data_IF_347364917123
#
_entry.id   IF_347364917123
#
_cell.length_a   1.000
_cell.length_b   1.000
_cell.length_c   1.000
_cell.angle_alpha   90.00
_cell.angle_beta   90.00
_cell.angle_gamma   90.00
#
_symmetry.space_group_name_H-M   'P 1'
#
loop_
_entity.id
_entity.type
_entity.pdbx_description
1 polymer ?
#
# COMPACT_ATOMS: atom_id res chain seq x y z
N UNK A 1 -22.14 8.58 -13.88
CA UNK A 1 -20.84 7.80 -13.93
C UNK A 1 -19.28 8.35 -13.34
N UNK A 2 -19.67 9.55 -14.28
CA UNK A 2 -17.96 10.33 -14.27
C UNK A 2 -17.79 11.37 -13.15
N UNK A 3 -18.82 11.42 -12.08
CA UNK A 3 -18.54 12.47 -11.00
C UNK A 3 -18.17 11.90 -9.91
N UNK A 4 -17.61 10.70 -9.83
CA UNK A 4 -16.73 10.06 -8.76
C UNK A 4 -15.51 9.63 -9.29
N UNK A 5 -15.10 9.84 -10.34
CA UNK A 5 -13.53 9.70 -10.13
C UNK A 5 -12.61 10.91 -10.11
N UNK A 6 -13.28 11.60 -10.50
CA UNK A 6 -12.35 13.10 -10.03
C UNK A 6 -12.34 13.66 -8.53
N UNK A 7 -13.56 12.49 -7.61
CA UNK A 7 -13.41 12.90 -6.32
C UNK A 7 -12.35 11.86 -5.87
N UNK A 8 -12.30 10.90 -6.51
CA UNK A 8 -11.09 9.84 -5.60
C UNK A 8 -9.84 10.37 -5.92
N UNK A 9 -9.20 10.91 -6.81
CA UNK A 9 -7.99 11.43 -6.57
C UNK A 9 -8.16 12.95 -5.93
N UNK A 10 -8.74 13.41 -5.93
CA UNK A 10 -8.72 15.05 -4.99
C UNK A 10 -8.50 14.63 -3.92
N UNK A 11 -9.08 13.80 -3.41
CA UNK A 11 -9.44 13.38 -2.07
C UNK A 11 -8.15 13.13 -1.87
N UNK A 12 -7.14 11.96 -2.89
CA UNK A 12 -6.34 11.35 -2.17
C UNK A 12 -5.05 12.48 -2.31
N UNK A 13 -5.12 13.37 -3.21
CA UNK A 13 -3.53 14.43 -3.19
C UNK A 13 -4.37 14.98 -2.01
N UNK A 14 -5.34 15.77 -1.62
CA UNK A 14 -5.40 16.49 -0.55
C UNK A 14 -5.17 15.85 0.82
N UNK A 15 -5.49 14.54 0.95
CA UNK A 15 -4.89 13.75 2.29
C UNK A 15 -3.66 13.51 2.15
N UNK A 16 -2.61 13.15 0.79
CA UNK A 16 -1.31 13.06 0.80
C UNK A 16 -0.58 14.29 1.18
N UNK A 17 -1.21 15.22 0.78
CA UNK A 17 -0.58 17.00 1.19
C UNK A 17 -0.73 17.46 2.55
N UNK A 18 -1.93 16.74 3.36
CA UNK A 18 -2.31 17.41 4.51
C UNK A 18 -1.29 16.52 5.63
N UNK A 19 -1.20 15.15 4.94
CA UNK A 19 -0.58 13.95 6.07
C UNK A 19 1.12 14.10 5.83
N UNK A 20 1.50 14.51 4.94
CA UNK A 20 2.46 15.18 4.43
C UNK A 20 3.83 14.06 4.29
N UNK A 21 3.31 12.59 4.18
CA UNK A 21 4.04 11.51 3.76
C UNK A 21 3.28 10.16 3.41
N UNK A 22 3.60 9.74 2.22
CA UNK A 22 2.96 8.53 2.18
C UNK A 22 3.93 7.12 1.29
N UNK A 23 3.30 5.84 1.34
CA UNK A 23 3.77 5.23 0.86
C UNK A 23 2.91 4.58 -0.34
N UNK A 24 2.95 5.01 -1.42
CA UNK A 24 2.67 4.37 -2.80
C UNK A 24 3.20 3.01 -3.79
N UNK A 25 2.52 2.26 -4.50
CA UNK A 25 3.15 0.91 -5.15
C UNK A 25 2.20 0.67 -6.18
N UNK A 26 2.90 -0.20 -7.23
CA UNK A 26 1.58 -0.80 -8.31
C UNK A 26 1.38 -2.22 -8.26
N UNK A 27 0.20 -2.31 -7.86
CA UNK A 27 -0.20 -3.82 -7.11
C UNK A 27 0.63 -4.94 -8.42
N UNK A 28 1.12 -5.95 -7.70
CA UNK A 28 1.57 -7.11 -8.64
C UNK A 28 0.96 -8.46 -8.54
N UNK A 29 0.65 -9.13 -9.41
CA UNK A 29 0.67 -10.78 -9.39
C UNK A 29 0.90 -10.66 -7.97
N UNK A 30 1.84 -10.98 -7.72
CA UNK A 30 2.75 -11.69 -6.46
C UNK A 30 1.91 -10.97 -5.05
N UNK A 31 1.47 -9.78 -5.35
CA UNK A 31 0.76 -9.02 -3.98
C UNK A 31 -0.70 -9.61 -3.80
N UNK A 32 -1.30 -9.81 -4.85
CA UNK A 32 -2.86 -10.66 -5.20
C UNK A 32 -2.56 -12.44 -4.88
N UNK A 33 -1.53 -12.57 -4.41
CA UNK A 33 -1.46 -14.14 -4.58
C UNK A 33 -2.51 -15.40 -5.70
N UNK A 34 -2.02 -14.36 -6.74
CA UNK A 34 -2.49 -15.02 -8.04
C UNK A 34 -1.37 -16.54 -8.96
N UNK A 35 -0.30 -16.62 -8.09
CA UNK A 35 0.69 -17.23 -8.71
C UNK A 35 0.97 -18.39 -7.71
N UNK A 36 0.31 -18.39 -6.70
CA UNK A 36 -0.21 -19.81 -5.88
C UNK A 36 1.23 -19.53 -4.66
N UNK A 37 2.24 -18.88 -5.24
CA UNK A 37 3.20 -19.15 -4.18
C UNK A 37 3.07 -18.57 -2.92
N UNK A 38 4.18 -18.90 -1.93
CA UNK A 38 3.69 -19.35 -0.31
C UNK A 38 3.91 -17.79 0.53
N UNK A 39 3.82 -16.72 -0.44
CA UNK A 39 4.32 -15.21 -0.14
C UNK A 39 2.81 -14.50 -0.25
N UNK A 40 2.49 -14.79 0.57
CA UNK A 40 0.79 -14.10 1.04
C UNK A 40 1.15 -12.49 1.07
N UNK A 41 0.39 -11.60 1.03
CA UNK A 41 -0.14 -9.69 0.75
C UNK A 41 1.12 -9.18 0.05
N UNK A 42 0.45 -7.52 0.43
CA UNK A 42 1.17 -6.90 -0.38
C UNK A 42 3.01 -6.63 -0.08
N UNK A 43 4.20 -7.09 -0.90
CA UNK A 43 5.06 -6.66 -0.24
C UNK A 43 5.35 -4.99 -0.57
N UNK A 44 6.03 -4.63 0.69
CA UNK A 44 6.57 -3.18 1.13
C UNK A 44 7.97 -3.20 0.60
N UNK A 45 8.36 -2.07 -0.13
CA UNK A 45 9.68 -1.35 -0.37
C UNK A 45 10.28 -1.19 0.82
N UNK A 46 11.93 -2.32 0.66
CA UNK A 46 12.44 -2.14 2.06
C UNK A 46 12.98 -0.66 2.43
N UNK A 47 12.82 0.06 1.54
CA UNK A 47 13.58 1.99 2.34
C UNK A 47 11.82 2.38 2.76
N UNK A 48 10.96 2.24 2.60
CA UNK A 48 9.80 2.62 3.15
C UNK A 48 9.52 2.24 4.27
N UNK A 49 10.33 1.54 5.13
CA UNK A 49 9.73 0.72 6.77
C UNK A 49 9.15 1.83 7.83
N UNK A 50 9.96 2.98 7.63
CA UNK A 50 10.12 4.05 8.39
C UNK A 50 8.15 4.57 8.29
N UNK A 51 7.46 4.26 7.34
CA UNK A 51 5.92 4.44 6.95
C UNK A 51 4.99 3.99 7.59
N UNK A 52 5.78 2.51 8.30
CA UNK A 52 5.00 1.70 8.88
C UNK A 52 5.33 0.98 10.02
N UNK A 53 6.89 1.19 10.37
CA UNK A 53 7.10 0.90 11.58
C UNK A 53 8.09 2.00 11.97
N UNK A 54 8.14 2.07 13.61
CA UNK A 54 9.37 3.17 14.73
C UNK A 54 10.94 2.34 13.94
N UNK A 55 10.97 1.43 13.92
CA UNK A 55 12.27 1.14 13.66
C UNK A 55 12.30 -0.18 12.73
N UNK A 56 13.20 0.20 11.64
CA UNK A 56 13.91 -0.89 10.91
C UNK A 56 14.25 -1.95 11.39
N UNK A 57 13.14 -2.96 11.03
CA UNK A 57 13.45 -4.89 10.98
C UNK A 57 14.60 -5.32 10.95
N UNK A 58 15.23 -5.78 12.03
CA UNK A 58 16.67 -6.21 12.14
C UNK A 58 16.46 -8.45 11.18
N UNK A 59 17.08 -8.63 10.13
CA UNK A 59 18.13 -9.69 10.03
C UNK A 59 18.35 -10.77 11.00
N UNK A 60 17.30 -11.80 11.36
CA UNK A 60 17.39 -12.97 12.61
C UNK A 60 16.08 -12.92 13.20
N UNK A 61 15.05 -11.77 13.03
CA UNK A 61 14.12 -11.63 13.57
C UNK A 61 12.93 -11.45 12.88
N UNK A 62 11.49 -11.39 13.34
CA UNK A 62 10.32 -11.02 12.62
C UNK A 62 9.58 -10.11 13.67
N UNK A 63 9.27 -8.89 13.20
CA UNK A 63 8.80 -7.60 13.80
C UNK A 63 7.86 -7.56 12.90
N UNK A 64 6.35 -7.25 13.88
CA UNK A 64 4.83 -7.43 13.24
C UNK A 64 4.05 -6.43 14.23
N UNK A 65 3.29 -5.62 13.41
CA UNK A 65 1.99 -4.69 14.33
C UNK A 65 0.67 -4.76 13.24
N UNK A 66 -0.65 -4.86 13.90
CA UNK A 66 -1.93 -4.73 13.46
C UNK A 66 -1.84 -3.34 13.08
N UNK A 67 -2.64 -3.04 11.71
CA UNK A 67 -2.97 -1.07 11.45
C UNK A 67 -4.36 -1.77 11.14
N UNK A 68 -5.29 -0.59 11.22
CA UNK A 68 -6.40 -0.22 10.55
C UNK A 68 -6.17 0.52 9.20
N UNK A 69 -6.84 -0.11 8.57
CA UNK A 69 -7.22 0.68 7.39
C UNK A 69 -8.01 1.04 6.83
N UNK A 70 -8.01 2.21 6.51
CA UNK A 70 -9.79 3.08 6.19
C UNK A 70 -9.92 3.34 4.12
N UNK A 71 -10.59 3.13 4.24
CA UNK A 71 -11.17 3.27 3.04
C UNK A 71 -12.61 4.16 2.49
N UNK A 72 -12.60 4.35 1.35
CA UNK A 72 -13.78 5.96 1.75
C UNK A 72 -14.92 4.62 0.95
N UNK A 73 -15.75 5.31 1.72
CA UNK A 73 -17.22 4.46 1.83
C UNK A 73 -17.66 3.13 2.46
N UNK A 74 -16.29 2.23 3.22
CA UNK A 74 -16.25 1.14 3.92
C UNK A 74 -15.68 1.37 4.97
N UNK A 75 -16.51 0.35 6.09
CA UNK A 75 -16.11 0.52 7.40
C UNK A 75 -14.38 -0.45 7.60
N UNK A 76 -14.22 0.32 8.57
CA UNK A 76 -12.49 0.64 8.61
C UNK A 76 -11.97 -1.51 8.88
N UNK A 77 -11.16 -1.90 8.64
CA UNK A 77 -10.61 -3.34 9.10
C UNK A 77 -9.33 -3.23 9.15
N UNK A 78 -8.89 -4.56 10.01
CA UNK A 78 -7.24 -4.99 10.62
C UNK A 78 -6.55 -5.50 9.43
N UNK A 79 -5.41 -4.88 9.01
CA UNK A 79 -4.33 -5.71 8.11
C UNK A 79 -3.18 -5.79 9.48
N UNK A 80 -1.89 -6.62 8.93
CA UNK A 80 -1.06 -6.84 9.92
C UNK A 80 0.42 -6.62 8.81
N UNK A 81 0.90 -5.54 9.59
CA UNK A 81 2.27 -5.07 8.50
C UNK A 81 3.45 -5.90 9.13
N UNK A 82 4.16 -6.57 8.46
CA UNK A 82 5.18 -8.06 9.18
C UNK A 82 6.49 -7.32 8.62
N UNK A 83 7.32 -7.38 8.98
CA UNK A 83 8.75 -7.94 8.51
C UNK A 83 8.96 -9.37 8.86
N UNK A 84 9.95 -9.64 7.60
CA UNK A 84 10.55 -11.13 7.30
C UNK A 84 12.03 -11.27 7.19
N UNK A 85 12.17 -11.38 9.08
CA UNK A 85 13.74 -11.68 9.16
C UNK A 85 14.66 -12.74 9.34
N UNK A 86 13.35 -14.05 9.94
CA UNK A 86 14.03 -15.25 10.14
C UNK A 86 14.28 -16.09 8.67
N UNK A 87 15.17 -17.00 8.60
CA UNK A 87 15.47 -17.71 8.01
C UNK A 87 15.97 -16.97 6.88
N UNK A 88 15.46 -17.40 5.41
CA UNK A 88 16.35 -16.79 4.49
C UNK A 88 15.96 -15.55 3.74
N UNK A 89 14.29 -15.42 4.43
CA UNK A 89 13.88 -13.89 4.24
C UNK A 89 14.13 -12.72 4.81
N UNK A 90 14.35 -11.88 4.27
CA UNK A 90 14.55 -10.22 4.68
C UNK A 90 13.66 -9.47 3.84
N UNK A 91 12.47 -9.30 4.31
CA UNK A 91 11.54 -8.61 3.26
C UNK A 91 10.22 -7.95 4.14
N UNK A 92 9.95 -7.19 4.09
CA UNK A 92 8.05 -6.61 4.89
C UNK A 92 7.34 -6.81 3.99
N UNK A 93 5.94 -6.83 4.30
CA UNK A 93 4.60 -7.48 3.93
C UNK A 93 3.61 -6.88 4.46
N UNK A 94 2.27 -6.45 4.12
CA UNK A 94 1.25 -6.21 4.61
C UNK A 94 0.34 -7.47 4.12
N UNK A 95 -0.19 -8.19 4.97
CA UNK A 95 -0.56 -9.31 5.01
C UNK A 95 -2.22 -9.31 5.85
N UNK A 96 -3.19 -10.06 5.40
CA UNK A 96 -4.54 -10.01 5.57
C UNK A 96 -5.47 -8.47 4.63
N UNK A 97 -5.07 -8.00 4.10
CA UNK A 97 -5.47 -6.34 3.36
C UNK A 97 -6.46 -6.94 2.59
N UNK A 98 -6.42 -7.88 1.52
CA UNK A 98 -7.05 -8.38 0.59
C UNK A 98 -8.34 -9.41 0.75
N UNK A 99 -7.83 -10.50 2.02
CA UNK A 99 -8.89 -10.97 3.07
C UNK A 99 -10.21 -10.25 3.65
N UNK A 100 -9.75 -8.75 4.22
CA UNK A 100 -10.67 -7.93 5.18
C UNK A 100 -10.68 -6.58 4.01
N UNK A 101 -10.49 -6.79 2.51
CA UNK A 101 -11.02 -5.69 1.86
C UNK A 101 -12.32 -5.80 0.64
N UNK A 102 -12.65 -4.65 0.57
CA UNK A 102 -14.19 -5.00 0.39
C UNK A 102 -13.55 -5.82 -1.72
N UNK A 103 -12.58 -5.64 -1.95
CA UNK A 103 -12.06 -5.60 -3.34
C UNK A 103 -11.70 -6.99 -3.74
N UNK A 104 -12.44 -7.46 -5.26
CA UNK A 104 -11.60 -8.28 -5.64
C UNK A 104 -10.25 -8.26 -5.76
N UNK A 105 -9.22 -9.26 -5.13
CA UNK A 105 -8.18 -8.37 -5.47
C UNK A 105 -7.21 -8.89 -7.03
N UNK A 106 -7.56 -9.85 -7.64
CA UNK A 106 -7.49 -10.34 -8.71
C UNK A 106 -7.30 -8.71 -10.15
N UNK A 107 -8.66 -8.24 -9.94
CA UNK A 107 -8.80 -7.04 -10.61
C UNK A 107 -8.17 -6.00 -10.56
N UNK A 108 -7.25 -5.48 -9.14
CA UNK A 108 -6.97 -4.94 -8.40
C UNK A 108 -5.00 -4.55 -9.17
N UNK A 109 -4.74 -5.53 -9.80
CA UNK A 109 -3.46 -5.76 -10.69
C UNK A 109 -3.53 -4.61 -11.62
N UNK A 110 -2.37 -3.80 -11.51
CA UNK A 110 -1.93 -2.98 -11.98
C UNK A 110 -2.72 -1.58 -11.26
N UNK A 111 -2.98 -2.00 -10.48
CA UNK A 111 -3.58 -0.33 -9.85
C UNK A 111 -2.33 -0.01 -8.85
N UNK A 112 -2.70 1.35 -8.83
CA UNK A 112 -1.67 2.24 -7.77
C UNK A 112 -2.23 1.99 -6.78
N UNK A 113 -1.98 1.35 -5.46
CA UNK A 113 -2.41 1.81 -4.28
C UNK A 113 -1.70 2.26 -3.11
N UNK A 114 -1.69 3.37 -2.52
CA UNK A 114 -1.65 4.68 -1.31
C UNK A 114 -1.97 4.60 0.10
N UNK A 115 -0.81 4.42 0.38
CA UNK A 115 -1.06 3.76 2.28
C UNK A 115 -0.41 5.26 2.60
N UNK A 116 -1.36 5.95 3.45
CA UNK A 116 -1.13 7.08 4.48
C UNK A 116 -1.42 7.33 5.40
N UNK A 117 -0.14 7.30 6.90
CA UNK A 117 -0.07 7.31 8.10
C UNK A 117 -1.17 8.05 8.68
N UNK A 118 -1.85 8.09 8.88
CA UNK A 118 -3.02 9.34 9.78
C UNK A 118 -2.19 9.20 11.12
N UNK A 119 -1.84 8.03 11.84
CA UNK A 119 -0.86 8.13 12.96
C UNK A 119 0.07 6.78 13.01
N UNK A 120 0.41 5.76 14.10
CA UNK A 120 0.82 4.89 14.07
C UNK A 120 0.37 3.43 13.52
N UNK A 121 -1.19 3.23 13.95
CA UNK A 121 -2.32 2.08 13.37
C UNK A 121 -3.06 2.82 12.19
N UNK A 122 -3.23 3.84 12.20
CA UNK A 122 -3.98 3.84 11.22
C UNK A 122 -3.88 4.57 9.75
N UNK A 123 -4.09 4.21 8.94
CA UNK A 123 -3.93 4.33 7.82
C UNK A 123 -5.31 4.69 6.71
N UNK A 124 -5.28 6.05 6.42
CA UNK A 124 -5.75 6.18 5.09
C UNK A 124 -5.53 5.82 3.72
N UNK A 125 -6.16 4.79 2.83
CA UNK A 125 -5.70 4.30 1.91
C UNK A 125 -6.48 4.50 0.40
N UNK A 126 -6.10 4.91 -0.50
CA UNK A 126 -6.31 4.80 -1.72
C UNK A 126 -5.42 3.51 -2.79
N UNK A 127 -7.12 3.58 -4.18
CA UNK A 127 -6.70 2.59 -4.83
C UNK A 127 -7.02 3.57 -6.24
N UNK A 128 -5.89 4.03 -6.95
CA UNK A 128 -6.25 4.54 -8.36
C UNK A 128 -6.28 3.35 -9.69
N UNK A 129 -7.35 3.43 -10.31
CA UNK A 129 -7.52 2.42 -11.11
C UNK A 129 -7.50 2.83 -13.03
N UNK A 130 -7.23 4.01 -13.08
CA UNK A 130 -7.21 4.81 -14.32
C UNK A 130 -5.89 5.79 -14.43
N UNK A 131 -5.27 5.48 -15.65
CA UNK A 131 -4.22 5.41 -16.26
C UNK A 131 -3.85 7.10 -15.81
N UNK A 132 -5.31 8.42 -15.89
CA UNK A 132 -5.17 9.13 -15.68
C UNK A 132 -5.00 10.01 -14.62
N UNK A 133 -5.69 9.31 -13.79
CA UNK A 133 -5.72 9.27 -12.09
C UNK A 133 -4.15 9.21 -11.54
N UNK A 134 -3.82 7.71 -11.90
CA UNK A 134 -2.06 7.57 -11.83
C UNK A 134 -1.15 8.62 -12.08
N UNK A 135 -1.52 8.91 -13.18
CA UNK A 135 -0.26 9.63 -14.22
C UNK A 135 -0.40 11.16 -13.04
N UNK A 136 -2.09 11.79 -12.90
CA UNK A 136 -2.00 12.97 -12.32
C UNK A 136 -1.82 13.01 -10.86
N UNK A 137 -1.99 12.13 -9.85
CA UNK A 137 -1.01 11.60 -8.69
C UNK A 137 0.26 11.58 -9.10
N UNK A 138 0.64 10.99 -9.72
CA UNK A 138 2.34 10.83 -9.37
C UNK A 138 2.85 12.48 -10.11
N UNK A 139 2.18 13.00 -11.14
CA UNK A 139 2.69 14.51 -11.35
C UNK A 139 2.54 15.39 -10.22
N UNK A 140 1.53 15.41 -9.38
CA UNK A 140 1.57 16.60 -8.51
C UNK A 140 2.40 16.07 -7.14
N UNK A 141 3.14 15.06 -7.09
CA UNK A 141 4.34 15.02 -5.85
C UNK A 141 5.99 14.68 -6.69
N UNK A 142 5.69 14.87 -8.13
CA UNK A 142 6.98 14.84 -8.70
C UNK A 142 7.38 13.96 -9.19
N UNK A 143 6.72 12.34 -8.74
CA UNK A 143 7.10 11.55 -8.11
C UNK A 143 8.11 10.65 -9.49
N UNK A 144 8.99 9.78 -9.75
CA UNK A 144 9.43 9.38 -11.02
C UNK A 144 8.73 8.05 -10.79
N UNK A 145 8.39 7.18 -11.83
CA UNK A 145 8.09 6.17 -12.23
C UNK A 145 9.48 5.28 -11.86
N UNK A 146 10.59 5.77 -12.09
CA UNK A 146 11.63 5.02 -11.46
C UNK A 146 11.70 4.32 -10.02
N UNK A 147 11.41 5.74 -9.46
CA UNK A 147 11.29 5.76 -7.59
C UNK A 147 10.33 4.36 -7.18
N UNK A 148 8.67 4.26 -8.12
CA UNK A 148 7.82 3.56 -7.87
C UNK A 148 8.02 1.43 -8.44
N UNK A 149 8.83 1.82 -9.39
CA UNK A 149 9.70 0.62 -9.75
C UNK A 149 10.94 -0.66 -9.28
N UNK A 150 11.60 0.46 -8.70
CA UNK A 150 13.12 0.04 -8.17
C UNK A 150 13.12 -0.92 -7.39
N UNK A 151 12.43 -1.40 -6.86
CA UNK A 151 12.28 -2.33 -5.55
C UNK A 151 11.36 -4.00 -6.12
N UNK A 152 11.34 -4.29 -7.60
CA UNK A 152 11.39 -5.26 -8.10
C UNK A 152 12.90 -5.85 -7.73
#
# INVERSE_FOLDING_TARGET
>A
MQQNESEKLTNAIEAAKSIGRFYCKFISANDVDLTGAHQVGLYIAKQAWNIFFEEKGVKGENKDKYIKVHLDGYYPYESRVIYYGRGTRNEYRITRFWTNSPFEKAEQVGNLIIFMPMDQENFKVYILDTEDEIEKFIDSFSLSLIVLSKLL
#
